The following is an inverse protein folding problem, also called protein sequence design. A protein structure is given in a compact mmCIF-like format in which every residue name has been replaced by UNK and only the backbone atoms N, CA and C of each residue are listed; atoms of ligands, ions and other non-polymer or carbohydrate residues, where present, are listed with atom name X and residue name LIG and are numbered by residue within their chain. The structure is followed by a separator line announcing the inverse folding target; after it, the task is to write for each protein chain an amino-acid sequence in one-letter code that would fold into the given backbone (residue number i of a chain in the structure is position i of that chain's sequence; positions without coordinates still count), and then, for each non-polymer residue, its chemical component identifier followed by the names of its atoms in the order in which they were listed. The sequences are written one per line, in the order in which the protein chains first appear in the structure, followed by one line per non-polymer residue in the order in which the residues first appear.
data_IF_978151996923
#
_entry.id   IF_978151996923
#
_cell.length_a   1.000
_cell.length_b   1.000
_cell.length_c   1.000
_cell.angle_alpha   90.00
_cell.angle_beta   90.00
_cell.angle_gamma   90.00
#
_symmetry.space_group_name_H-M   'P 1'
#
loop_
_entity.id
_entity.type
_entity.pdbx_description
1 polymer ?
#
# COMPACT_ATOMS: atom_id res chain seq x y z
N UNK A 1 15.23 -21.18 -4.19
CA UNK A 1 14.11 -21.22 -3.71
C UNK A 1 13.51 -20.12 -2.69
N UNK A 2 12.24 -19.87 -2.54
CA UNK A 2 11.81 -19.04 -1.54
C UNK A 2 11.43 -19.92 -0.82
N UNK A 3 11.87 -19.03 0.37
CA UNK A 3 11.70 -19.32 1.93
C UNK A 3 9.84 -18.52 1.81
N UNK A 4 9.21 -19.50 2.60
CA UNK A 4 7.75 -19.08 3.30
C UNK A 4 8.42 -17.78 4.30
N UNK A 5 7.15 -16.48 4.58
CA UNK A 5 7.26 -15.65 5.17
C UNK A 5 5.59 -15.29 5.13
N UNK A 6 5.33 -14.83 6.30
CA UNK A 6 4.45 -14.04 6.98
C UNK A 6 3.77 -13.15 6.42
N UNK A 7 2.51 -12.31 6.53
CA UNK A 7 2.09 -11.23 6.29
C UNK A 7 2.82 -10.12 6.86
N UNK A 8 2.91 -10.09 8.28
CA UNK A 8 3.45 -9.30 9.18
C UNK A 8 5.01 -9.12 8.75
N UNK A 9 5.60 -10.14 8.22
CA UNK A 9 6.84 -9.77 7.88
C UNK A 9 6.89 -8.70 6.66
N UNK A 10 5.96 -8.63 6.03
CA UNK A 10 5.76 -7.46 5.02
C UNK A 10 4.94 -6.62 5.08
N UNK A 11 4.95 -6.02 6.24
CA UNK A 11 4.19 -4.62 6.87
C UNK A 11 4.95 -3.41 6.13
N UNK A 12 4.37 -2.68 5.92
CA UNK A 12 5.11 -1.25 5.67
C UNK A 12 4.11 -0.11 6.49
N UNK A 13 4.36 0.67 7.12
CA UNK A 13 3.44 1.89 7.75
C UNK A 13 4.04 3.30 6.88
N UNK A 14 3.64 3.88 5.96
CA UNK A 14 3.62 5.04 5.80
C UNK A 14 2.65 6.14 6.26
N UNK A 15 3.20 7.42 7.14
CA UNK A 15 2.94 8.69 7.09
C UNK A 15 3.41 9.93 6.11
N UNK A 16 2.46 10.74 6.14
CA UNK A 16 2.23 11.37 5.06
C UNK A 16 1.60 12.89 5.85
N UNK A 17 2.16 14.05 5.86
CA UNK A 17 1.16 15.12 6.42
C UNK A 17 0.88 15.55 5.30
N UNK A 18 -0.59 16.11 4.54
CA UNK A 18 -1.34 16.49 3.67
C UNK A 18 -1.23 18.02 3.48
N UNK A 19 -0.25 18.05 2.68
CA UNK A 19 0.13 19.66 2.21
C UNK A 19 -0.71 20.49 1.52
N UNK A 20 -0.86 21.98 1.24
CA UNK A 20 -1.78 22.41 0.19
C UNK A 20 -1.09 21.49 -1.35
N UNK A 21 -0.30 21.30 -1.80
CA UNK A 21 0.27 20.83 -3.06
C UNK A 21 -0.73 19.56 -3.07
N UNK A 22 -1.51 18.89 -2.15
CA UNK A 22 -1.45 17.33 -2.18
C UNK A 22 -2.97 17.47 -2.76
N UNK A 23 -3.67 18.88 -2.34
CA UNK A 23 -5.03 19.26 -2.70
C UNK A 23 -6.12 19.78 -3.57
N UNK A 24 -7.02 19.26 -3.55
CA UNK A 24 -8.35 19.88 -4.44
C UNK A 24 -8.66 21.00 -4.16
N UNK A 25 -9.32 21.74 -5.04
CA UNK A 25 -10.17 23.43 -4.98
C UNK A 25 -10.71 23.30 -3.27
N UNK A 26 -11.16 22.16 -2.77
CA UNK A 26 -12.14 21.42 -1.61
C UNK A 26 -10.86 21.39 -0.44
N UNK A 27 -10.09 21.54 -0.73
CA UNK A 27 -8.92 21.45 0.41
C UNK A 27 -9.32 20.01 0.96
N UNK A 28 -9.70 19.35 0.32
CA UNK A 28 -9.09 17.60 0.22
C UNK A 28 -8.04 16.97 -0.24
N UNK A 29 -7.61 15.95 0.06
CA UNK A 29 -6.65 15.22 -0.61
C UNK A 29 -6.77 14.36 -1.93
N UNK A 30 -6.28 14.78 -2.81
CA UNK A 30 -6.51 14.59 -4.04
C UNK A 30 -6.43 12.76 -4.22
N UNK A 31 -7.35 12.44 -5.02
CA UNK A 31 -7.54 10.81 -4.97
C UNK A 31 -6.01 10.22 -5.73
N UNK A 32 -5.88 10.98 -7.00
CA UNK A 32 -4.60 10.72 -7.35
C UNK A 32 -3.16 10.72 -6.80
N UNK A 33 -3.27 11.85 -5.96
CA UNK A 33 -2.12 11.75 -4.88
C UNK A 33 -1.68 10.84 -3.36
N UNK A 34 -3.17 10.48 -3.32
CA UNK A 34 -3.36 9.41 -2.15
C UNK A 34 -2.83 8.01 -3.14
N UNK A 35 -3.54 7.74 -4.30
CA UNK A 35 -3.01 6.22 -4.99
C UNK A 35 -1.84 6.15 -5.10
N UNK A 36 -1.00 7.25 -5.73
CA UNK A 36 0.31 7.60 -5.52
C UNK A 36 1.29 7.21 -4.52
N UNK A 37 0.52 7.67 -3.14
CA UNK A 37 1.37 6.87 -2.04
C UNK A 37 1.34 5.74 -1.58
N UNK A 38 -0.28 5.17 -1.98
CA UNK A 38 -0.94 3.84 -1.41
C UNK A 38 0.37 2.97 -2.99
N UNK A 39 0.86 3.22 -3.74
CA UNK A 39 1.64 2.55 -4.90
C UNK A 39 3.09 2.44 -4.21
N UNK A 40 3.30 3.64 -3.72
CA UNK A 40 4.82 3.25 -3.24
C UNK A 40 4.78 2.21 -1.59
N UNK A 41 3.95 2.38 -0.59
CA UNK A 41 3.59 1.93 0.06
C UNK A 41 3.43 0.09 -0.22
N UNK A 42 2.69 0.17 -1.38
CA UNK A 42 2.55 -0.96 -1.28
C UNK A 42 3.88 -2.08 -2.35
N UNK A 43 4.27 -1.37 -2.83
CA UNK A 43 5.70 -1.71 -4.18
C UNK A 43 6.74 -1.76 -2.50
N UNK A 44 6.67 -1.10 -1.42
CA UNK A 44 7.57 -1.68 -0.61
C UNK A 44 7.38 -2.93 -0.10
N UNK A 45 6.15 -2.73 0.40
CA UNK A 45 5.68 -4.59 1.36
C UNK A 45 5.65 -5.60 0.25
N UNK A 46 5.22 -5.57 -1.32
CA UNK A 46 5.67 -6.26 -1.91
C UNK A 46 7.59 -6.80 -2.02
N UNK A 47 8.29 -5.55 -2.19
CA UNK A 47 9.90 -5.75 -1.99
C UNK A 47 10.02 -6.50 -1.15
N UNK A 48 9.21 -5.63 0.47
CA UNK A 48 9.86 -6.81 1.57
C UNK A 48 9.75 -8.19 1.71
N UNK A 49 8.53 -8.38 0.67
CA UNK A 49 7.87 -10.38 0.92
C UNK A 49 8.85 -11.13 -0.45
N UNK A 50 9.50 -10.13 -1.35
CA UNK A 50 9.69 -11.37 -2.55
C UNK A 50 10.94 -10.81 -2.70
N UNK A 51 12.05 -9.73 -1.84
CA UNK A 51 13.30 -9.21 -2.27
C UNK A 51 13.58 -9.30 -3.70
N UNK A 52 12.79 -8.52 -4.70
CA UNK A 52 13.35 -8.43 -6.08
C UNK A 52 12.54 -7.00 -6.44
N UNK A 53 12.90 -6.28 -7.44
CA UNK A 53 11.97 -5.35 -8.11
C UNK A 53 10.39 -5.93 -8.05
N UNK A 54 9.72 -4.97 -8.53
CA UNK A 54 8.21 -5.23 -8.81
C UNK A 54 7.50 -4.29 -9.50
N UNK A 55 6.90 -4.24 -9.87
CA UNK A 55 5.89 -3.66 -10.71
C UNK A 55 4.41 -3.78 -10.62
N UNK A 56 3.26 -3.12 -10.86
CA UNK A 56 2.19 -2.78 -9.83
C UNK A 56 1.58 -3.30 -11.59
N UNK A 57 0.88 -4.47 -11.25
CA UNK A 57 -0.17 -5.38 -12.72
C UNK A 57 -1.43 -4.47 -12.62
N UNK A 58 -2.14 -4.61 -11.18
CA UNK A 58 -3.71 -4.33 -11.03
C UNK A 58 -3.95 -3.68 -10.14
N UNK A 59 -5.30 -2.61 -10.11
CA UNK A 59 -5.59 -2.15 -8.87
C UNK A 59 -6.72 -2.32 -8.92
N UNK A 60 -7.27 -2.88 -7.43
CA UNK A 60 -8.85 -3.30 -6.99
C UNK A 60 -9.13 -2.93 -6.17
N UNK A 61 -10.63 -2.79 -6.28
CA UNK A 61 -11.32 -2.56 -4.84
C UNK A 61 -10.71 -1.28 -4.00
N UNK A 62 -10.91 -0.40 -4.95
CA UNK A 62 -10.43 1.09 -3.93
C UNK A 62 -11.59 1.26 -3.57
N UNK A 63 -12.32 1.79 -2.31
CA UNK A 63 -12.96 2.59 -1.60
C UNK A 63 -12.44 3.86 -1.11
N UNK A 64 -13.56 4.77 -1.18
CA UNK A 64 -13.40 6.31 -0.79
C UNK A 64 -14.06 6.63 0.23
N UNK A 65 -14.20 6.23 1.43
CA UNK A 65 -14.98 6.55 2.64
C UNK A 65 -15.21 7.58 2.77
N UNK A 66 -14.03 8.63 3.51
CA UNK A 66 -13.97 9.43 3.80
C UNK A 66 -13.30 10.78 3.04
N UNK A 67 -13.08 11.60 3.03
CA UNK A 67 -11.71 12.07 2.39
C UNK A 67 -10.82 12.87 3.41
N UNK A 68 -10.10 12.83 3.62
CA UNK A 68 -8.61 13.48 4.38
C UNK A 68 -8.22 14.81 3.77
N UNK A 69 -8.74 16.25 4.86
CA UNK A 69 -8.71 17.22 4.47
C UNK A 69 -7.00 17.76 5.00
N UNK A 70 -6.47 18.75 4.00
CA UNK A 70 -5.30 19.73 4.46
C UNK A 70 -4.85 19.86 5.93
N UNK A 71 -3.62 19.53 5.80
CA UNK A 71 -3.57 19.50 7.22
C UNK A 71 -3.43 18.21 7.88
N UNK A 72 -4.26 17.23 7.76
CA UNK A 72 -4.46 15.99 8.27
C UNK A 72 -3.15 15.05 8.19
N UNK A 73 -3.01 14.46 8.62
CA UNK A 73 -2.08 13.04 8.43
C UNK A 73 -2.79 11.57 7.80
N UNK A 74 -2.26 11.31 7.13
CA UNK A 74 -2.18 9.90 6.27
C UNK A 74 -1.58 8.92 6.89
N UNK A 75 -1.94 7.81 7.39
CA UNK A 75 -1.43 6.09 7.99
C UNK A 75 -2.21 5.31 6.38
N UNK A 76 -0.87 4.55 5.94
CA UNK A 76 -1.14 3.83 4.66
C UNK A 76 -0.45 2.53 5.51
N UNK A 77 -1.30 1.44 5.74
CA UNK A 77 -0.73 0.19 6.06
C UNK A 77 -0.85 -0.60 5.01
N UNK A 78 0.58 -1.23 4.67
CA UNK A 78 0.71 -2.05 3.78
C UNK A 78 0.98 -3.37 3.61
N UNK A 79 0.53 -4.62 3.29
CA UNK A 79 1.31 -5.72 3.57
C UNK A 79 0.57 -6.80 2.80
N UNK A 80 1.46 -7.84 2.25
CA UNK A 80 1.31 -8.91 1.57
C UNK A 80 0.23 -9.92 1.93
N UNK A 81 -1.15 -10.10 1.30
CA UNK A 81 -2.20 -10.79 2.02
C UNK A 81 -1.78 -12.39 0.95
N UNK A 82 -1.81 -11.90 -0.20
CA UNK A 82 -1.59 -13.49 -0.72
C UNK A 82 -0.49 -13.52 -1.66
N UNK A 83 0.35 -14.76 -2.02
CA UNK A 83 1.03 -15.08 -3.03
C UNK A 83 0.92 -15.82 -4.07
N UNK A 84 1.24 -15.47 -5.31
CA UNK A 84 0.72 -16.34 -5.94
C UNK A 84 2.16 -17.13 -7.31
N UNK A 85 2.72 -17.29 -8.25
CA UNK A 85 3.59 -17.91 -8.69
C UNK A 85 4.95 -16.43 -8.79
N UNK A 86 4.22 -15.58 -9.58
CA UNK A 86 4.91 -14.69 -10.05
C UNK A 86 4.67 -13.41 -9.63
N UNK A 87 4.01 -13.66 -8.55
CA UNK A 87 2.69 -12.14 -8.26
C UNK A 87 2.28 -12.19 -6.61
N UNK A 88 1.99 -11.04 -6.25
CA UNK A 88 1.43 -11.01 -4.55
C UNK A 88 0.47 -9.93 -4.72
N UNK A 89 -0.72 -10.21 -3.63
CA UNK A 89 -1.51 -9.17 -3.47
C UNK A 89 -1.42 -8.23 -2.27
N UNK A 90 -1.40 -6.98 -2.55
CA UNK A 90 -1.12 -6.13 -1.59
C UNK A 90 -2.11 -5.59 -0.86
N UNK A 91 -2.57 -5.70 0.47
CA UNK A 91 -3.77 -5.08 0.98
C UNK A 91 -3.28 -3.83 1.98
N UNK A 92 -3.86 -2.46 1.63
CA UNK A 92 -3.87 -1.73 2.45
C UNK A 92 -5.11 -0.76 3.02
N UNK A 93 -4.77 -0.35 4.15
CA UNK A 93 -5.93 0.26 4.91
C UNK A 93 -5.23 1.59 5.06
N UNK A 94 -5.78 2.44 4.77
CA UNK A 94 -5.98 3.91 5.00
C UNK A 94 -6.64 4.93 5.42
N UNK A 95 -5.58 5.18 6.79
CA UNK A 95 -6.29 5.75 8.11
C UNK A 95 -6.04 7.49 8.09
N UNK A 96 -6.97 8.85 7.67
CA UNK A 96 -6.71 9.72 8.40
C UNK A 96 -6.65 10.77 9.54
N UNK A 97 -5.73 11.38 10.26
CA UNK A 97 -5.75 11.72 11.45
C UNK A 97 -5.96 13.07 11.64
N UNK A 98 -6.50 13.80 12.39
CA UNK A 98 -6.53 14.97 12.73
C UNK A 98 -5.79 15.29 14.05
N UNK A 99 -4.82 15.44 13.93
CA UNK A 99 -3.35 15.43 15.31
C UNK A 99 -3.54 16.23 16.47
N UNK A 100 -4.22 17.31 15.70
CA UNK A 100 -4.84 18.84 16.52
C UNK A 100 -6.04 18.11 17.50
N UNK A 101 -7.12 17.90 16.82
CA UNK A 101 -7.98 17.41 17.88
C UNK A 101 -7.75 15.70 17.93
N UNK A 102 -7.05 14.97 17.72
CA UNK A 102 -6.40 13.99 18.15
C UNK A 102 -7.41 12.84 17.80
N UNK A 103 -8.03 12.28 16.87
CA UNK A 103 -8.93 11.47 16.48
C UNK A 103 -8.52 10.80 14.80
N UNK A 104 -8.42 9.55 14.85
CA UNK A 104 -8.37 8.84 13.64
C UNK A 104 -9.95 8.83 12.96
N UNK A 105 -10.01 8.16 11.66
CA UNK A 105 -10.85 7.83 10.75
C UNK A 105 -10.41 7.09 10.12
N UNK A 106 -10.97 6.37 9.32
CA UNK A 106 -10.70 4.76 8.46
C UNK A 106 -10.75 5.90 6.91
N UNK A 107 -10.23 6.32 5.94
CA UNK A 107 -10.54 6.91 4.29
C UNK A 107 -10.90 5.87 3.37
N UNK A 108 -9.69 4.94 3.20
CA UNK A 108 -10.07 4.16 2.04
C UNK A 108 -9.06 2.76 2.52
N UNK A 109 -9.76 1.56 1.64
CA UNK A 109 -9.36 0.36 1.93
C UNK A 109 -9.06 -0.32 0.04
N UNK A 110 -7.98 -0.68 -0.21
CA UNK A 110 -7.30 -1.15 -1.25
C UNK A 110 -6.64 -2.69 -1.56
N UNK A 111 -6.79 -3.03 -3.15
CA UNK A 111 -5.81 -4.04 -3.11
C UNK A 111 -5.13 -4.00 -4.49
N UNK A 112 -3.80 -3.96 -4.55
CA UNK A 112 -2.56 -3.72 -5.37
C UNK A 112 -2.21 -5.33 -5.91
N UNK A 113 -2.05 -5.61 -7.01
CA UNK A 113 -1.36 -6.69 -7.30
C UNK A 113 -0.24 -5.95 -7.65
N UNK A 114 0.99 -7.01 -7.35
CA UNK A 114 2.57 -6.68 -8.09
C UNK A 114 3.03 -7.93 -8.65
N UNK A 115 3.80 -7.53 -9.83
CA UNK A 115 4.35 -8.88 -10.16
C UNK A 115 5.88 -8.46 -9.81
N UNK A 116 6.83 -9.74 -9.46
CA UNK A 116 7.95 -9.57 -9.21
C UNK A 116 8.93 -9.60 -10.65
N UNK A 117 10.08 -9.21 -10.66
CA UNK A 117 10.46 -9.30 -12.24
C UNK A 117 11.90 -9.81 -11.75
N UNK A 118 12.78 -10.37 -12.43
CA UNK A 118 13.99 -10.66 -12.48
C UNK A 118 15.06 -9.68 -12.76
N UNK A 119 16.33 -9.75 -13.49
CA UNK A 119 17.40 -8.83 -13.74
C UNK A 119 17.12 -8.54 -15.20
N UNK A 120 16.65 -9.24 -16.02
CA UNK A 120 15.91 -9.31 -17.17
C UNK A 120 14.88 -8.72 -17.38
N UNK A 121 13.90 -8.23 -16.40
CA UNK A 121 12.39 -7.34 -16.42
C UNK A 121 11.61 -8.13 -16.98
N UNK A 122 11.73 -10.06 -16.44
CA UNK A 122 11.14 -10.49 -16.75
C UNK A 122 10.28 -11.23 -15.30
N UNK A 123 8.81 -12.03 -15.33
CA UNK A 123 8.16 -12.41 -14.25
C UNK A 123 9.66 -13.62 -13.62
N UNK A 124 9.17 -13.40 -12.47
CA UNK A 124 10.10 -14.62 -11.15
C UNK A 124 9.00 -14.84 -10.27
N UNK A 125 9.63 -16.08 -9.45
CA UNK A 125 8.90 -16.43 -8.80
C UNK A 125 8.94 -15.97 -7.45
N UNK A 126 8.34 -15.97 -6.35
CA UNK A 126 8.02 -14.87 -5.22
C UNK A 126 7.94 -15.84 -4.21
N UNK A 127 8.01 -15.66 -2.79
CA UNK A 127 8.23 -16.54 -1.56
C UNK A 127 6.39 -16.90 -1.37
N UNK A 128 6.47 -17.81 -0.70
CA UNK A 128 5.08 -18.78 -0.18
C UNK A 128 4.54 -17.30 0.91
N UNK A 129 3.18 -17.31 1.03
CA UNK A 129 2.94 -16.81 2.37
C UNK A 129 2.23 -18.04 3.18
N UNK A 130 3.35 -17.93 4.72
CA UNK A 130 2.53 -18.79 5.64
C UNK A 130 1.62 -17.85 6.55
N UNK A 131 0.35 -18.97 6.59
CA UNK A 131 -0.63 -18.49 8.14
C UNK A 131 0.38 -17.34 9.13
N UNK A 132 -0.37 -16.49 9.49
CA UNK A 132 -0.41 -15.71 10.44
C UNK A 132 -0.09 -16.14 12.05
N UNK A 133 -0.90 -17.01 11.92
CA UNK A 133 -0.93 -17.97 13.62
C UNK A 133 -0.15 -19.42 13.45
#
# INVERSE_FOLDING_TARGET
MSSEKKPSESLVIMTELVLPNDTNNFGNLMGGRLMYWMDIAAALSAMKHCAAPVVTASVDNISFENPIKIGNVVHIEAKVTRSFNSSMEVHMKVWGEDAIQQYKYKSNEAYYTFVALDPNGKPRSVNSLAPET
#
